data_IF_598116829569
#
_entry.id   IF_598116829569
#
_cell.length_a   1.000
_cell.length_b   1.000
_cell.length_c   1.000
_cell.angle_alpha   90.00
_cell.angle_beta   90.00
_cell.angle_gamma   90.00
#
_symmetry.space_group_name_H-M   'P 1'
#
loop_
_entity.id
_entity.type
_entity.pdbx_description
1 polymer ?
#
# COMPACT_ATOMS: atom_id res chain seq x y z
N UNK A 1 -16.83 13.96 -3.34
CA UNK A 1 -17.86 12.96 -3.05
C UNK A 1 -17.14 11.32 -3.94
N UNK A 2 -17.08 10.77 -2.55
CA UNK A 2 -16.23 9.36 -3.60
C UNK A 2 -17.49 8.51 -3.56
N UNK A 3 -17.36 8.13 -5.06
CA UNK A 3 -18.21 7.42 -5.16
C UNK A 3 -17.78 5.80 -5.53
N UNK A 4 -18.33 5.27 -4.41
CA UNK A 4 -17.28 4.00 -4.16
C UNK A 4 -18.11 3.12 -5.44
N UNK A 5 -17.71 2.71 -6.95
CA UNK A 5 -17.61 2.31 -7.71
C UNK A 5 -17.55 0.60 -7.38
N UNK A 6 -18.24 0.25 -7.32
CA UNK A 6 -18.33 -1.47 -7.53
C UNK A 6 -17.54 -1.58 -8.41
N UNK A 7 -15.79 -2.47 -8.55
CA UNK A 7 -15.60 -2.36 -9.83
C UNK A 7 -16.25 -3.45 -10.51
N UNK A 8 -16.09 -3.54 -12.21
CA UNK A 8 -17.80 -4.04 -12.98
C UNK A 8 -17.06 -5.26 -13.04
N UNK A 9 -16.34 -5.93 -12.58
CA UNK A 9 -15.35 -6.80 -12.08
C UNK A 9 -16.69 -7.94 -10.94
N UNK A 10 -16.77 -7.52 -9.70
CA UNK A 10 -17.00 -7.61 -8.45
C UNK A 10 -19.06 -7.82 -8.80
N UNK A 11 -19.41 -6.75 -9.45
CA UNK A 11 -20.80 -6.42 -9.76
C UNK A 11 -20.49 -7.96 -11.18
N UNK A 12 -20.08 -8.25 -11.82
CA UNK A 12 -20.55 -9.08 -13.19
C UNK A 12 -20.48 -10.93 -12.10
N UNK A 13 -19.52 -10.88 -11.21
CA UNK A 13 -19.28 -12.21 -10.55
C UNK A 13 -20.75 -12.46 -9.46
N UNK A 14 -21.11 -11.21 -8.46
CA UNK A 14 -22.38 -11.67 -8.02
C UNK A 14 -23.77 -11.33 -9.21
N UNK A 15 -23.85 -10.55 -9.68
CA UNK A 15 -25.23 -11.06 -11.10
C UNK A 15 -24.99 -12.63 -11.81
N UNK A 16 -23.69 -12.98 -11.72
CA UNK A 16 -23.51 -14.48 -12.45
C UNK A 16 -24.42 -15.69 -11.70
N UNK A 17 -23.56 -15.28 -10.12
CA UNK A 17 -24.14 -16.17 -8.74
C UNK A 17 -25.58 -16.05 -8.58
N UNK A 18 -26.75 -15.33 -9.07
CA UNK A 18 -28.07 -14.83 -8.83
C UNK A 18 -28.29 -14.59 -7.37
N UNK A 19 -26.51 -13.56 -7.29
CA UNK A 19 -26.71 -12.27 -6.09
C UNK A 19 -26.88 -13.22 -4.69
N UNK A 20 -25.81 -14.51 -4.70
CA UNK A 20 -26.09 -15.39 -3.38
C UNK A 20 -25.33 -15.15 -2.44
N UNK A 21 -24.11 -13.79 -2.91
CA UNK A 21 -23.30 -13.74 -1.80
C UNK A 21 -23.01 -11.94 -2.21
N UNK A 22 -22.71 -11.67 -0.74
CA UNK A 22 -22.15 -9.91 -0.61
C UNK A 22 -20.87 -10.01 -1.18
N UNK A 23 -20.70 -8.83 -1.79
CA UNK A 23 -19.38 -8.61 -2.69
C UNK A 23 -18.93 -7.15 -2.06
N UNK A 24 -17.51 -7.21 -1.81
CA UNK A 24 -16.82 -6.40 -1.15
C UNK A 24 -15.76 -6.20 -1.65
N UNK A 25 -15.62 -4.74 -2.18
CA UNK A 25 -14.51 -4.37 -2.90
C UNK A 25 -13.68 -3.03 -1.84
N UNK A 26 -12.66 -3.25 -1.56
CA UNK A 26 -11.58 -2.95 -0.51
C UNK A 26 -10.34 -2.32 -1.47
N UNK A 27 -10.19 -0.60 -1.30
CA UNK A 27 -9.14 0.17 -1.74
C UNK A 27 -7.97 0.65 -0.17
N UNK A 28 -6.73 0.14 -0.93
CA UNK A 28 -5.47 0.23 -0.33
C UNK A 28 -4.49 1.03 -0.70
N UNK A 29 -3.53 1.83 -0.60
CA UNK A 29 -2.41 2.60 -0.81
C UNK A 29 -1.56 1.63 -1.32
N UNK A 30 -1.26 2.18 -2.58
CA UNK A 30 0.21 1.34 -3.29
C UNK A 30 1.06 2.39 -3.40
N UNK A 31 2.59 1.70 -4.01
CA UNK A 31 3.60 1.91 -3.89
C UNK A 31 4.14 2.70 -2.84
N UNK A 32 5.15 3.94 -3.23
CA UNK A 32 5.21 4.70 -2.44
C UNK A 32 4.43 5.21 -1.04
N UNK A 33 3.50 5.31 -1.27
CA UNK A 33 2.06 5.34 -0.01
C UNK A 33 1.84 4.31 0.31
N UNK A 34 2.34 3.31 -0.12
CA UNK A 34 2.09 1.47 0.92
C UNK A 34 3.62 1.04 1.85
N UNK A 35 4.58 1.09 0.85
CA UNK A 35 5.82 0.14 1.32
C UNK A 35 6.96 0.87 1.14
N UNK A 36 7.34 2.54 1.00
CA UNK A 36 8.03 3.61 1.70
C UNK A 36 8.59 3.25 2.88
N UNK A 37 9.11 2.56 3.22
CA UNK A 37 10.73 2.26 4.41
C UNK A 37 11.75 2.52 4.37
N UNK A 38 12.59 2.99 5.64
CA UNK A 38 13.58 3.39 5.98
C UNK A 38 13.77 3.33 6.96
N UNK A 39 15.03 3.23 7.89
CA UNK A 39 14.92 3.36 9.32
C UNK A 39 14.39 4.86 9.96
N UNK A 40 14.34 5.76 9.11
CA UNK A 40 13.62 6.92 9.10
C UNK A 40 12.18 7.28 8.65
N UNK A 41 11.76 6.43 8.16
CA UNK A 41 10.18 5.50 7.70
C UNK A 41 9.68 5.25 9.03
N UNK A 42 9.95 4.04 9.50
CA UNK A 42 9.83 3.55 10.62
C UNK A 42 9.64 4.54 11.87
N UNK A 43 10.72 5.31 12.28
CA UNK A 43 10.67 5.96 13.44
C UNK A 43 9.48 7.14 13.50
N UNK A 44 9.63 7.87 12.12
CA UNK A 44 8.35 8.56 11.67
C UNK A 44 7.28 9.05 10.99
N UNK A 45 7.17 7.59 10.63
CA UNK A 45 6.00 6.93 9.92
C UNK A 45 5.32 6.22 9.98
N UNK A 46 4.38 5.22 9.21
CA UNK A 46 4.33 4.11 9.20
C UNK A 46 4.63 2.75 7.66
N UNK A 47 5.12 2.04 8.27
CA UNK A 47 5.31 0.80 7.42
C UNK A 47 4.18 -0.08 7.05
N UNK A 48 4.16 -1.03 6.24
CA UNK A 48 3.50 -1.76 5.14
C UNK A 48 1.55 -0.79 5.64
N UNK A 49 1.36 0.50 5.14
CA UNK A 49 0.00 1.14 5.87
C UNK A 49 -0.54 0.52 4.52
N UNK A 50 -0.49 0.13 3.58
CA UNK A 50 -1.83 -0.66 2.87
C UNK A 50 -1.68 -2.16 3.25
N UNK A 51 -0.76 -2.53 3.59
CA UNK A 51 -1.68 -3.87 5.00
C UNK A 51 -2.43 -3.39 5.51
N UNK A 52 -1.91 -2.55 6.37
CA UNK A 52 -3.01 -1.90 7.58
C UNK A 52 -4.02 -1.46 7.11
N UNK A 53 -4.01 -0.93 5.74
CA UNK A 53 -5.29 -0.69 5.27
C UNK A 53 -6.41 -1.42 4.82
N UNK A 54 -5.54 -2.86 4.51
CA UNK A 54 -6.61 -4.44 4.39
C UNK A 54 -7.06 -5.26 5.23
N UNK A 55 -5.80 -4.79 6.37
CA UNK A 55 -6.49 -5.80 7.78
C UNK A 55 -7.52 -4.68 8.24
N UNK A 56 -7.45 -3.41 8.39
CA UNK A 56 -8.57 -3.04 9.07
C UNK A 56 -9.81 -2.87 8.19
N UNK A 57 -10.08 -2.98 6.70
CA UNK A 57 -11.10 -3.13 5.93
C UNK A 57 -11.22 -4.86 6.16
N UNK A 58 -10.65 -6.14 6.59
CA UNK A 58 -11.42 -6.91 6.95
C UNK A 58 -12.27 -6.97 8.25
N UNK A 59 -11.41 -6.12 9.47
CA UNK A 59 -11.96 -5.87 10.62
C UNK A 59 -13.51 -5.16 10.64
N UNK A 60 -13.41 -4.36 9.34
CA UNK A 60 -14.84 -3.74 8.86
C UNK A 60 -15.47 -4.62 8.90
N UNK A 61 -15.47 -5.54 7.80
CA UNK A 61 -16.16 -6.50 6.70
C UNK A 61 -16.83 -7.43 8.20
N UNK A 62 -15.80 -8.10 9.02
CA UNK A 62 -15.76 -8.98 10.42
C UNK A 62 -17.04 -7.99 11.42
N UNK A 63 -16.95 -7.03 11.75
CA UNK A 63 -17.64 -6.37 12.22
C UNK A 63 -18.99 -5.97 11.72
N UNK A 64 -19.44 -5.43 10.64
CA UNK A 64 -20.01 -4.55 9.79
C UNK A 64 -21.37 -5.41 8.60
N UNK A 65 -20.48 -6.75 8.39
CA UNK A 65 -21.46 -7.55 6.95
C UNK A 65 -22.28 -7.77 7.58
N UNK A 66 -22.77 -8.30 8.73
CA UNK A 66 -24.11 -8.95 9.08
C UNK A 66 -24.83 -7.65 9.11
N UNK A 67 -25.16 -6.23 8.90
CA UNK A 67 -25.88 -5.39 8.65
C UNK A 67 -26.02 -5.21 6.74
N UNK A 68 -25.62 -5.76 5.97
CA UNK A 68 -25.93 -6.20 4.62
C UNK A 68 -26.03 -7.29 4.20
N UNK A 69 -26.52 -7.93 5.15
CA UNK A 69 -26.82 -9.70 5.01
C UNK A 69 -25.93 -10.49 4.74
N UNK A 70 -24.58 -10.14 4.74
CA UNK A 70 -23.84 -10.95 5.11
C UNK A 70 -23.34 -12.09 6.01
N UNK A 71 -22.41 -13.07 6.09
CA UNK A 71 -22.11 -13.65 7.69
C UNK A 71 -21.11 -13.54 7.38
N UNK A 72 -20.18 -13.08 8.67
CA UNK A 72 -19.24 -12.61 9.24
C UNK A 72 -17.89 -14.21 9.30
N UNK A 73 -18.68 -14.97 9.40
CA UNK A 73 -18.25 -16.12 9.67
C UNK A 73 -17.95 -17.43 8.33
N UNK A 74 -18.19 -16.70 7.53
CA UNK A 74 -18.14 -16.98 5.92
C UNK A 74 -17.74 -16.02 4.95
N UNK A 75 -16.41 -15.64 5.21
CA UNK A 75 -15.73 -14.51 4.46
C UNK A 75 -14.64 -15.32 3.67
N UNK A 76 -14.65 -14.93 2.28
CA UNK A 76 -13.53 -15.61 1.48
C UNK A 76 -12.87 -14.19 1.04
N UNK A 77 -11.48 -14.39 1.24
CA UNK A 77 -10.37 -13.30 0.89
C UNK A 77 -9.99 -13.47 -0.46
N UNK A 78 -10.26 -12.69 -1.46
CA UNK A 78 -9.86 -13.36 -2.38
C UNK A 78 -8.68 -11.91 -3.66
N UNK A 79 -7.66 -11.91 -4.22
CA UNK A 79 -7.20 -10.88 -5.05
C UNK A 79 -6.54 -11.61 -5.96
N UNK A 80 -6.26 -10.35 -7.25
CA UNK A 80 -5.45 -11.09 -8.34
C UNK A 80 -4.19 -10.35 -8.16
N UNK A 81 -2.90 -10.76 -8.97
CA UNK A 81 -1.49 -10.56 -8.43
C UNK A 81 -1.12 -10.12 -7.50
N UNK A 82 -0.60 -8.59 -7.49
CA UNK A 82 -0.16 -8.54 -6.05
C UNK A 82 -1.34 -8.63 -4.57
N UNK A 83 -2.27 -8.11 -5.07
CA UNK A 83 -3.56 -8.48 -4.60
C UNK A 83 -3.70 -9.76 -3.97
N UNK A 84 -3.70 -11.10 -4.59
CA UNK A 84 -3.29 -12.40 -4.61
C UNK A 84 -2.23 -12.75 -3.40
N UNK A 85 -0.90 -12.14 -3.87
CA UNK A 85 -0.07 -12.11 -3.07
C UNK A 85 0.02 -12.09 -1.13
N UNK A 86 -0.82 -10.54 -1.01
CA UNK A 86 -0.71 -10.11 0.58
C UNK A 86 -2.23 -11.13 0.28
N UNK A 87 -3.35 -11.65 -0.33
CA UNK A 87 -4.60 -12.30 0.26
C UNK A 87 -4.44 -13.52 0.38
N UNK A 88 -3.42 -14.46 -0.40
CA UNK A 88 -3.51 -15.81 -0.76
C UNK A 88 -2.50 -16.63 0.22
N UNK A 89 -1.52 -15.83 1.33
CA UNK A 89 -0.88 -17.00 1.84
C UNK A 89 -0.98 -16.63 3.04
N UNK A 90 -0.93 -18.08 4.29
CA UNK A 90 -0.36 -18.29 5.27
C UNK A 90 0.84 -18.01 5.79
N UNK A 91 1.66 -17.95 4.83
CA UNK A 91 3.06 -17.94 5.16
C UNK A 91 3.43 -16.11 4.67
N UNK A 92 4.03 -15.66 5.17
CA UNK A 92 4.90 -14.07 4.98
C UNK A 92 5.60 -14.69 4.19
N UNK A 93 5.69 -14.21 2.33
CA UNK A 93 6.46 -14.06 1.88
C UNK A 93 7.62 -13.95 2.33
N UNK A 94 9.20 -14.20 2.44
CA UNK A 94 10.34 -12.97 2.50
C UNK A 94 10.35 -11.37 2.60
N UNK A 95 9.95 -10.92 3.91
CA UNK A 95 10.15 -9.91 4.36
C UNK A 95 11.49 -9.37 4.37
N UNK A 96 11.87 -8.07 3.99
CA UNK A 96 13.01 -7.12 4.19
C UNK A 96 12.63 -6.39 5.57
N UNK A 97 13.76 -6.25 6.48
CA UNK A 97 13.46 -5.42 7.60
C UNK A 97 13.43 -4.02 7.33
N UNK A 98 12.79 -3.58 7.23
CA UNK A 98 12.16 -1.57 7.50
C UNK A 98 14.03 -1.51 7.28
N UNK A 99 15.04 -1.54 7.97
CA UNK A 99 16.66 -0.87 8.09
C UNK A 99 16.89 -1.76 6.57
N UNK A 100 16.83 -2.81 6.16
CA UNK A 100 17.53 -3.51 5.30
C UNK A 100 17.76 -2.62 4.01
N UNK A 101 19.28 -3.02 2.79
CA UNK A 101 20.08 -1.84 2.37
C UNK A 101 18.66 -1.91 1.29
N UNK A 102 17.96 -2.92 0.39
CA UNK A 102 16.68 -2.98 -0.25
C UNK A 102 15.45 -1.46 -0.45
N UNK A 103 14.65 -1.22 1.04
CA UNK A 103 13.75 -0.78 1.45
C UNK A 103 14.49 0.81 1.30
N UNK A 104 15.64 0.47 2.42
CA UNK A 104 16.34 2.10 2.61
C UNK A 104 16.88 2.89 0.95
N UNK A 105 17.13 1.97 0.14
CA UNK A 105 17.91 2.34 -1.38
C UNK A 105 16.69 2.82 -1.71
N UNK A 106 15.24 2.38 -1.84
CA UNK A 106 14.39 2.82 -2.73
C UNK A 106 13.63 3.74 -2.07
N UNK A 107 14.05 3.94 -0.29
CA UNK A 107 13.43 5.23 0.38
C UNK A 107 14.14 6.03 -0.35
N UNK A 108 15.53 6.33 -0.32
CA UNK A 108 16.26 7.47 -0.97
C UNK A 108 15.96 7.82 -1.95
N UNK A 109 15.65 6.94 -3.11
CA UNK A 109 16.09 6.89 -4.43
C UNK A 109 14.61 8.28 -4.52
N UNK A 110 13.56 7.47 -4.23
CA UNK A 110 12.40 8.13 -4.05
C UNK A 110 12.45 9.50 -3.33
N UNK A 111 12.95 9.69 -1.97
CA UNK A 111 12.93 11.08 -2.06
C UNK A 111 13.96 12.15 -2.43
N UNK A 112 15.25 11.34 -2.96
CA UNK A 112 15.85 12.33 -4.04
C UNK A 112 14.72 12.66 -5.38
N UNK A 113 14.02 12.11 -5.86
CA UNK A 113 13.13 11.92 -7.03
C UNK A 113 12.58 13.21 -6.66
N UNK A 114 11.57 12.79 -5.26
CA UNK A 114 10.74 14.04 -4.92
C UNK A 114 10.89 15.04 -4.76
N UNK A 115 12.70 15.51 -4.84
CA UNK A 115 13.18 16.67 -4.35
C UNK A 115 13.56 17.03 -3.05
N UNK A 116 13.92 15.79 -2.19
CA UNK A 116 14.08 15.66 -1.01
C UNK A 116 15.53 14.99 -0.78
N UNK A 117 16.61 15.38 -1.02
CA UNK A 117 17.80 14.29 -1.60
C UNK A 117 18.80 14.09 -0.32
N UNK A 118 19.01 12.87 0.29
CA UNK A 118 19.71 12.81 1.31
C UNK A 118 21.38 13.01 1.23
N UNK A 119 21.33 14.29 1.81
CA UNK A 119 22.40 14.79 1.59
C UNK A 119 22.97 16.12 2.02
N UNK A 120 22.27 16.74 3.33
CA UNK A 120 22.43 17.87 4.29
C UNK A 120 22.95 16.93 5.29
N UNK A 121 24.23 17.65 6.05
CA UNK A 121 23.93 17.38 7.97
C UNK A 121 22.83 17.37 8.75
N UNK A 122 22.74 16.76 9.69
CA UNK A 122 21.56 16.85 10.51
C UNK A 122 21.56 17.90 11.29
N UNK A 123 20.94 19.60 11.13
CA UNK A 123 21.33 20.91 11.52
C UNK A 123 22.04 21.30 10.44
N UNK A 124 21.68 21.56 8.90
CA UNK A 124 21.98 21.96 8.15
C UNK A 124 20.71 22.06 7.32
N UNK A 125 19.66 21.24 7.29
CA UNK A 125 18.18 21.28 7.07
C UNK A 125 17.59 21.52 8.44
N UNK A 126 16.70 22.09 8.47
CA UNK A 126 15.69 22.23 9.97
C UNK A 126 14.85 21.05 10.09
N UNK A 127 14.51 20.59 8.46
CA UNK A 127 13.71 19.17 8.55
C UNK A 127 14.10 17.87 8.13
N UNK A 128 14.44 16.67 8.76
CA UNK A 128 14.46 15.49 8.01
C UNK A 128 13.62 14.99 6.76
N UNK A 129 14.41 13.88 6.06
CA UNK A 129 13.59 13.73 4.76
C UNK A 129 12.36 12.99 5.12
N UNK A 130 11.52 12.74 5.78
CA UNK A 130 10.66 12.48 6.00
C UNK A 130 9.53 13.49 6.05
N UNK A 131 10.19 14.45 6.79
CA UNK A 131 9.29 15.93 7.03
C UNK A 131 9.45 16.70 5.73
N UNK A 132 9.96 16.43 4.73
CA UNK A 132 10.21 17.11 3.29
C UNK A 132 8.96 16.62 2.94
N UNK A 133 9.37 15.48 2.69
CA UNK A 133 7.72 14.54 2.23
C UNK A 133 6.63 14.24 2.51
N UNK A 134 6.78 14.58 3.93
CA UNK A 134 4.96 15.24 3.94
C UNK A 134 4.61 16.35 3.28
N UNK A 135 5.60 17.29 3.05
CA UNK A 135 5.15 19.10 2.66
C UNK A 135 5.14 18.99 1.05
N UNK A 136 5.35 17.93 0.48
CA UNK A 136 5.37 18.12 -1.07
C UNK A 136 4.10 17.67 -1.43
N UNK A 137 3.51 17.71 -2.86
CA UNK A 137 2.38 17.93 -3.27
C UNK A 137 2.34 16.83 -3.49
N UNK A 138 0.89 16.03 -3.65
CA UNK A 138 0.74 14.86 -4.18
C UNK A 138 1.15 14.38 -5.55
N UNK A 139 1.02 15.13 -6.22
CA UNK A 139 1.32 15.02 -7.96
C UNK A 139 3.08 14.72 -8.08
N UNK A 140 3.72 15.50 -6.95
CA UNK A 140 5.63 14.85 -7.17
C UNK A 140 5.46 13.96 -6.30
N UNK A 141 5.09 13.21 -5.54
CA UNK A 141 5.19 12.22 -4.97
C UNK A 141 4.63 11.17 -5.96
N UNK A 142 3.47 10.84 -6.53
CA UNK A 142 2.90 10.40 -7.72
C UNK A 142 3.81 10.07 -8.75
N UNK A 143 4.20 11.32 -9.07
CA UNK A 143 5.37 11.47 -10.30
C UNK A 143 6.93 10.79 -10.07
N UNK A 144 7.15 11.05 -8.73
CA UNK A 144 8.62 10.16 -8.23
C UNK A 144 8.74 8.47 -8.13
N UNK A 145 7.34 8.37 -7.48
CA UNK A 145 6.40 6.97 -7.12
C UNK A 145 6.50 6.15 -8.94
N UNK A 146 6.12 6.95 -9.33
CA UNK A 146 5.88 5.76 -10.92
C UNK A 146 7.43 6.12 -11.41
N UNK A 147 8.27 6.93 -11.53
CA UNK A 147 9.67 7.39 -11.97
C UNK A 147 10.59 6.01 -11.56
N UNK A 148 10.41 6.06 -9.88
CA UNK A 148 11.17 4.78 -9.35
C UNK A 148 11.12 3.56 -9.82
N UNK A 149 9.53 3.20 -9.45
CA UNK A 149 8.93 2.00 -10.19
C UNK A 149 9.38 1.59 -11.97
N UNK A 150 9.34 2.86 -12.87
CA UNK A 150 10.05 2.75 -13.95
C UNK A 150 10.97 2.83 -14.12
N UNK A 151 12.06 2.82 -13.55
CA UNK A 151 13.32 2.61 -13.53
C UNK A 151 13.76 1.08 -12.72
N UNK A 152 13.17 0.60 -12.29
CA UNK A 152 13.42 -0.56 -11.80
C UNK A 152 13.10 -1.73 -13.17
N UNK A 153 13.71 -3.13 -12.82
CA UNK A 153 13.58 -4.75 -13.80
C UNK A 153 12.68 -4.44 -14.19
N UNK A 154 12.38 -4.72 -15.04
CA UNK A 154 10.75 -5.77 -15.66
C UNK A 154 10.57 -6.58 -14.81
N UNK A 155 9.22 -6.31 -14.50
CA UNK A 155 8.46 -7.70 -13.37
C UNK A 155 8.86 -7.73 -12.12
N UNK A 156 9.60 -6.71 -11.37
CA UNK A 156 10.06 -6.10 -10.28
C UNK A 156 8.84 -5.06 -9.43
N UNK A 157 9.10 -4.68 -8.63
CA UNK A 157 8.28 -3.81 -8.37
C UNK A 157 9.11 -2.99 -7.13
N UNK A 158 9.28 -1.72 -7.34
CA UNK A 158 10.30 -1.07 -6.33
C UNK A 158 10.03 -0.59 -4.81
N UNK A 159 8.64 -0.86 -4.32
CA UNK A 159 8.77 -0.77 -3.15
C UNK A 159 7.86 -2.27 -2.46
N UNK A 160 8.40 -2.45 -1.66
CA UNK A 160 8.28 -3.92 -1.00
C UNK A 160 7.93 -3.80 0.05
N UNK A 161 6.98 -4.84 0.71
CA UNK A 161 7.18 -4.72 2.24
C UNK A 161 8.08 -5.65 3.26
N UNK A 162 8.09 -4.33 3.82
CA UNK A 162 9.41 -4.37 4.97
C UNK A 162 9.14 -4.04 6.84
#
# INVERSE_FOLDING_TARGET
MLASVLLPFVAEIINNNNNSFVGVSIQYRLGAFDFLTSDEGYRNGVVNAGLLDQHFALQWVQSYISLFGGNASLVTVSGETAGGGIAASPYLPMQFGYKDWVPSQSYHAFATKAGCPPGLPYGAHPQTIFACLIEKDTDALINASAEISQSGTFGTWAFLPA
#
